data_IF_704713925617
#
_entry.id   IF_704713925617
#
_cell.length_a   1.000
_cell.length_b   1.000
_cell.length_c   1.000
_cell.angle_alpha   90.00
_cell.angle_beta   90.00
_cell.angle_gamma   90.00
#
_symmetry.space_group_name_H-M   'P 1'
#
loop_
_entity.id
_entity.type
_entity.pdbx_description
1 polymer ?
#
# COMPACT_ATOMS: atom_id res chain seq x y z
N UNK A 1 -14.59 7.79 10.40
CA UNK A 1 -15.07 6.91 9.56
C UNK A 1 -15.92 5.23 10.51
N UNK A 2 -14.73 4.85 11.04
CA UNK A 2 -15.61 3.47 12.63
C UNK A 2 -16.67 4.56 13.48
N UNK A 3 -16.12 5.38 13.64
CA UNK A 3 -16.84 5.92 14.91
C UNK A 3 -18.29 6.14 14.95
N UNK A 4 -18.54 5.34 13.85
CA UNK A 4 -20.23 5.48 13.53
C UNK A 4 -21.32 3.88 13.50
N UNK A 5 -20.44 3.35 14.15
CA UNK A 5 -20.75 1.80 14.74
C UNK A 5 -20.66 1.70 16.05
N UNK A 6 -22.12 1.58 16.86
CA UNK A 6 -22.01 1.04 18.23
C UNK A 6 -21.93 -0.01 18.41
N UNK A 7 -21.20 -1.25 17.58
CA UNK A 7 -20.39 -2.46 17.79
C UNK A 7 -18.82 -2.44 17.73
N UNK A 8 -18.25 -1.55 16.98
CA UNK A 8 -16.92 -0.98 17.10
C UNK A 8 -16.36 -0.52 18.10
N UNK A 9 -15.61 -0.88 18.57
CA UNK A 9 -14.42 0.38 19.88
C UNK A 9 -12.88 0.37 18.97
N UNK A 10 -12.51 1.45 18.37
CA UNK A 10 -11.65 1.94 17.97
C UNK A 10 -10.79 2.58 19.58
N UNK A 11 -10.08 1.92 19.98
CA UNK A 11 -9.25 2.33 21.02
C UNK A 11 -7.59 2.76 21.32
N UNK A 12 -7.35 2.82 19.66
CA UNK A 12 -6.22 3.52 19.29
C UNK A 12 -5.77 3.53 18.15
N UNK A 13 -4.52 4.33 17.38
CA UNK A 13 -4.39 4.57 16.57
C UNK A 13 -2.73 5.25 16.48
N UNK A 14 -2.02 4.38 15.34
CA UNK A 14 -0.79 4.36 14.87
C UNK A 14 -0.26 5.08 13.47
N UNK A 15 0.67 6.36 13.77
CA UNK A 15 1.13 6.72 12.44
C UNK A 15 1.88 5.66 11.33
N UNK A 16 3.02 4.61 11.81
CA UNK A 16 3.50 3.49 11.15
C UNK A 16 3.38 2.65 11.80
N UNK A 17 4.16 1.29 11.38
CA UNK A 17 3.81 -0.03 11.93
C UNK A 17 4.74 -0.14 13.31
N UNK A 18 5.86 0.64 13.46
CA UNK A 18 6.60 0.44 14.97
C UNK A 18 6.01 1.02 15.33
N UNK A 19 4.94 2.04 15.93
CA UNK A 19 4.06 2.58 16.68
C UNK A 19 2.77 1.27 16.95
N UNK A 20 2.26 0.82 15.71
CA UNK A 20 1.47 -0.05 15.77
C UNK A 20 1.47 -1.79 16.65
N UNK A 21 2.84 -1.69 16.14
CA UNK A 21 3.55 -2.79 16.91
C UNK A 21 3.70 -3.06 18.42
N UNK A 22 3.93 -1.78 19.07
CA UNK A 22 3.99 -1.19 20.14
C UNK A 22 3.44 -1.18 21.04
N UNK A 23 2.02 -0.26 19.69
CA UNK A 23 0.65 -0.36 20.97
C UNK A 23 -0.42 -1.73 21.50
N UNK A 24 0.06 -2.93 20.51
CA UNK A 24 -0.77 -4.06 20.53
C UNK A 24 0.07 -5.14 21.66
N UNK A 25 1.06 -4.56 22.02
CA UNK A 25 2.42 -5.20 23.32
C UNK A 25 1.76 -4.66 24.66
N UNK A 26 1.25 -3.64 24.45
CA UNK A 26 0.12 -2.75 25.70
C UNK A 26 -0.86 -3.06 26.24
N UNK A 27 -1.74 -3.19 24.79
CA UNK A 27 -3.05 -2.98 24.93
C UNK A 27 -3.70 -4.27 24.31
N UNK A 28 -4.82 -5.04 25.02
CA UNK A 28 -5.98 -6.23 23.98
C UNK A 28 -6.21 -5.60 23.55
N UNK A 29 -5.71 -6.02 22.01
CA UNK A 29 -6.14 -5.94 20.63
C UNK A 29 -7.03 -6.81 19.78
N UNK A 30 -8.38 -7.08 19.58
CA UNK A 30 -8.72 -7.91 18.43
C UNK A 30 -8.61 -8.25 17.30
N UNK A 31 -8.53 -6.62 16.50
CA UNK A 31 -8.40 -6.76 15.06
C UNK A 31 -7.10 -5.15 14.90
N UNK A 32 -6.20 -5.66 14.44
CA UNK A 32 -5.39 -4.46 13.65
C UNK A 32 -6.49 -3.77 12.22
N UNK A 33 -6.53 -2.99 11.71
CA UNK A 33 -6.81 -2.13 10.57
C UNK A 33 -5.20 -1.55 10.11
N UNK A 34 -4.41 -1.99 9.30
CA UNK A 34 -3.42 -1.89 8.88
C UNK A 34 -2.84 -1.65 7.15
N UNK A 35 -2.64 -0.20 7.13
CA UNK A 35 -1.70 0.25 6.13
C UNK A 35 -0.57 -0.92 5.60
N UNK A 36 -0.44 -0.80 4.35
CA UNK A 36 0.56 -1.11 3.59
C UNK A 36 1.95 -0.33 3.58
N UNK A 37 1.44 0.95 3.13
CA UNK A 37 2.57 2.06 3.08
C UNK A 37 2.39 3.16 3.83
N UNK A 38 3.61 2.65 5.08
CA UNK A 38 3.69 3.53 6.38
C UNK A 38 5.39 3.80 6.40
N UNK A 39 5.74 5.04 6.91
CA UNK A 39 6.76 5.25 7.00
C UNK A 39 7.21 4.30 8.18
N UNK A 40 8.70 4.81 8.37
CA UNK A 40 9.45 3.92 9.37
C UNK A 40 9.35 2.27 9.24
N UNK A 41 8.53 1.73 9.59
CA UNK A 41 8.31 0.06 9.52
C UNK A 41 6.55 -0.01 8.32
N UNK A 42 6.76 -0.45 7.43
CA UNK A 42 6.09 -0.85 6.52
C UNK A 42 4.30 -1.68 7.28
N UNK A 43 3.51 -2.13 6.77
CA UNK A 43 2.67 -3.13 6.44
C UNK A 43 3.08 -4.75 6.68
N UNK A 44 3.64 -4.83 6.03
CA UNK A 44 4.27 -6.03 6.17
C UNK A 44 5.18 -6.29 7.46
N UNK A 45 5.71 -5.62 7.49
CA UNK A 45 6.84 -6.05 8.76
C UNK A 45 6.28 -5.74 9.65
N UNK A 46 5.28 -5.09 10.10
CA UNK A 46 4.24 -4.70 11.21
C UNK A 46 3.33 -5.92 11.29
N UNK A 47 2.56 -6.13 10.07
CA UNK A 47 1.96 -7.43 10.28
C UNK A 47 2.75 -9.33 10.91
N UNK A 48 3.69 -9.66 10.56
CA UNK A 48 4.57 -9.96 10.62
C UNK A 48 5.22 -9.76 12.46
N UNK A 49 5.06 -8.46 12.59
CA UNK A 49 5.81 -8.34 13.72
C UNK A 49 4.82 -8.80 15.09
N UNK A 50 3.39 -8.18 14.67
CA UNK A 50 1.85 -8.45 15.36
C UNK A 50 1.83 -10.38 15.15
N UNK A 51 2.09 -10.25 14.12
CA UNK A 51 1.62 -12.41 14.30
C UNK A 51 2.66 -13.00 14.95
N UNK A 52 3.67 -12.73 15.27
CA UNK A 52 4.56 -12.97 15.90
C UNK A 52 4.70 -13.14 17.65
N UNK A 53 4.61 -11.85 17.46
CA UNK A 53 4.14 -11.48 19.23
C UNK A 53 2.82 -12.36 19.48
N UNK A 54 1.43 -11.88 19.29
CA UNK A 54 0.27 -12.40 19.30
C UNK A 54 -0.42 -13.23 17.89
N UNK A 55 -0.42 -14.26 17.51
CA UNK A 55 -0.89 -14.90 16.54
C UNK A 55 -2.85 -14.84 16.98
N UNK A 56 -3.27 -14.58 17.75
CA UNK A 56 -4.58 -14.65 18.24
C UNK A 56 -5.19 -12.88 17.31
N UNK A 57 -4.06 -12.03 17.75
CA UNK A 57 -4.62 -11.00 16.69
C UNK A 57 -5.18 -10.79 15.60
N UNK A 58 -6.30 -10.04 14.93
CA UNK A 58 -6.54 -10.17 13.37
C UNK A 58 -6.09 -9.45 12.93
N UNK A 59 -5.84 -9.28 11.88
CA UNK A 59 -5.30 -8.38 10.82
C UNK A 59 -6.18 -8.07 9.26
N UNK A 60 -6.42 -6.98 9.30
CA UNK A 60 -7.35 -6.50 8.09
C UNK A 60 -5.86 -5.73 7.02
N UNK A 61 -5.66 -5.98 6.43
CA UNK A 61 -4.43 -5.36 5.03
C UNK A 61 -5.41 -4.57 4.71
N UNK A 62 -5.43 -3.31 4.45
CA UNK A 62 -5.90 -1.60 3.63
C UNK A 62 -4.96 -0.83 2.74
N UNK A 63 -5.13 -1.25 1.51
CA UNK A 63 -4.16 -1.20 0.74
C UNK A 63 -4.67 -0.44 -0.93
N UNK A 64 -4.09 0.46 -1.04
CA UNK A 64 -4.12 0.54 -2.60
C UNK A 64 -3.76 -0.35 -3.90
N UNK A 65 -2.68 -1.31 -3.53
CA UNK A 65 -2.29 -2.38 -3.92
C UNK A 65 -2.58 -3.38 -4.25
N UNK A 66 -3.13 -4.12 -5.22
CA UNK A 66 -3.68 -5.12 -5.56
C UNK A 66 -2.68 -6.58 -6.01
N UNK A 67 -1.77 -6.35 -5.55
CA UNK A 67 -0.46 -7.00 -6.29
C UNK A 67 0.01 -9.10 -5.87
N UNK A 68 -0.36 -9.65 -6.94
CA UNK A 68 -0.83 -10.90 -6.16
C UNK A 68 0.44 -11.50 -5.54
N UNK A 69 1.49 -10.98 -5.51
CA UNK A 69 2.76 -11.66 -4.56
C UNK A 69 2.55 -10.75 -3.18
N UNK A 70 1.83 -9.53 -2.93
CA UNK A 70 1.81 -9.33 -2.15
C UNK A 70 1.03 -9.74 -1.31
N UNK A 71 0.10 -9.71 -1.78
CA UNK A 71 -1.37 -10.51 -1.38
C UNK A 71 -1.13 -11.94 -0.62
N UNK A 72 -0.45 -12.54 -1.35
CA UNK A 72 -0.18 -14.03 -1.38
C UNK A 72 0.76 -14.69 -0.32
N UNK A 73 1.82 -12.82 0.19
CA UNK A 73 2.76 -12.91 1.43
C UNK A 73 2.44 -12.87 2.78
N UNK A 74 1.33 -11.72 2.21
CA UNK A 74 0.47 -11.37 3.86
C UNK A 74 -0.38 -12.36 4.56
N UNK A 75 -0.59 -12.89 3.25
CA UNK A 75 -2.34 -14.27 3.66
C UNK A 75 -0.68 -15.61 3.99
N UNK A 76 0.47 -15.66 4.17
CA UNK A 76 1.61 -16.66 4.47
C UNK A 76 1.90 -16.12 6.12
N UNK A 77 1.69 -14.57 5.95
CA UNK A 77 2.21 -14.48 7.34
C UNK A 77 0.92 -13.99 8.00
N UNK A 78 0.00 -14.38 8.12
CA UNK A 78 -1.31 -14.34 8.96
C UNK A 78 -2.28 -13.40 8.79
N UNK A 79 -2.29 -12.94 7.60
CA UNK A 79 -3.20 -11.44 7.92
C UNK A 79 -4.77 -12.33 7.64
N UNK A 80 -5.68 -11.84 8.39
CA UNK A 80 -7.23 -12.20 8.11
C UNK A 80 -8.34 -11.58 7.29
N UNK A 81 -7.85 -10.32 6.56
CA UNK A 81 -8.46 -9.66 5.72
C UNK A 81 -7.93 -8.82 4.98
N UNK A 82 -8.11 -8.48 3.88
CA UNK A 82 -7.53 -7.53 2.48
C UNK A 82 -8.80 -6.95 1.64
N UNK A 83 -8.40 -5.62 2.04
CA UNK A 83 -9.69 -4.44 1.60
C UNK A 83 -8.53 -3.69 0.72
N UNK A 84 -9.63 -3.30 -0.60
CA UNK A 84 -8.86 -1.97 -1.09
C UNK A 84 -9.18 -0.92 -0.63
N UNK A 85 -8.34 0.67 -0.04
CA UNK A 85 -8.87 1.36 0.26
C UNK A 85 -9.79 2.53 -0.54
N UNK A 86 -10.16 1.90 -1.42
CA UNK A 86 -11.51 2.26 -2.08
C UNK A 86 -12.88 1.55 -1.85
N UNK A 87 -12.72 0.83 -1.20
CA UNK A 87 -14.07 0.57 -0.29
C UNK A 87 -14.66 0.88 0.41
N UNK A 88 -15.93 0.80 0.39
CA UNK A 88 -17.32 1.58 1.27
C UNK A 88 -17.09 1.31 2.71
N UNK A 89 -17.40 2.24 3.48
CA UNK A 89 -17.49 2.19 4.98
C UNK A 89 -18.16 0.60 5.52
N UNK A 90 -19.27 0.45 4.56
CA UNK A 90 -19.99 -0.66 4.77
C UNK A 90 -19.24 -2.03 5.01
N UNK A 91 -18.75 -2.08 3.73
CA UNK A 91 -17.99 -3.16 3.27
C UNK A 91 -16.21 -3.31 4.73
N UNK A 92 -15.83 -2.21 5.21
CA UNK A 92 -15.08 -2.11 6.11
C UNK A 92 -15.79 -2.74 7.50
N UNK A 93 -16.48 -2.01 7.74
CA UNK A 93 -17.67 -3.11 8.67
C UNK A 93 -17.78 -3.99 8.97
N UNK A 94 -18.76 -4.66 7.72
CA UNK A 94 -18.60 -6.17 7.12
C UNK A 94 -17.30 -7.19 7.34
N UNK A 95 -16.53 -6.53 6.93
CA UNK A 95 -15.12 -7.46 6.96
C UNK A 95 -14.50 -7.25 8.56
N UNK A 96 -14.68 -5.89 9.33
CA UNK A 96 -14.36 -6.48 10.17
C UNK A 96 -15.27 -7.89 11.66
N UNK A 97 -16.63 -6.79 11.09
CA UNK A 97 -17.88 -8.27 11.95
C UNK A 97 -17.59 -10.09 11.54
N UNK A 98 -17.20 -10.14 10.34
CA UNK A 98 -16.94 -11.22 9.89
C UNK A 98 -15.20 -11.59 10.30
N UNK A 99 -14.21 -10.75 10.10
CA UNK A 99 -12.88 -11.20 11.07
C UNK A 99 -13.03 -11.66 12.68
N UNK A 100 -14.00 -10.82 13.19
CA UNK A 100 -13.90 -11.22 14.49
C UNK A 100 -14.70 -12.58 14.83
N UNK A 101 -15.73 -12.90 14.18
CA UNK A 101 -16.49 -13.99 13.96
C UNK A 101 -15.30 -15.12 13.91
N UNK A 102 -14.16 -14.96 13.44
CA UNK A 102 -12.99 -16.02 12.87
C UNK A 102 -13.14 -15.98 11.46
N UNK A 103 -13.74 -15.67 10.65
CA UNK A 103 -14.04 -16.11 9.21
C UNK A 103 -12.74 -15.40 8.88
N UNK A 104 -12.09 -15.32 7.16
CA UNK A 104 -11.45 -14.15 6.49
C UNK A 104 -12.59 -13.36 5.39
N UNK A 105 -12.03 -12.43 5.39
CA UNK A 105 -12.27 -11.45 4.65
C UNK A 105 -11.42 -11.00 3.55
N UNK A 106 -12.08 -10.76 2.02
CA UNK A 106 -11.25 -10.44 0.98
C UNK A 106 -12.03 -9.82 -0.03
N UNK A 107 -12.00 -8.37 -0.88
CA UNK A 107 -12.10 -7.90 -1.73
C UNK A 107 -12.24 -9.17 -3.01
N UNK A 108 -13.38 -9.30 -3.62
CA UNK A 108 -13.44 -10.05 -5.08
C UNK A 108 -12.23 -9.99 -5.59
N UNK A 109 -11.78 -8.80 -6.03
CA UNK A 109 -10.54 -8.39 -6.46
C UNK A 109 -9.36 -8.90 -6.15
N UNK A 110 -8.99 -9.33 -4.71
CA UNK A 110 -8.10 -10.06 -4.12
C UNK A 110 -8.45 -11.05 -4.04
N UNK A 111 -9.80 -12.00 -4.38
CA UNK A 111 -9.92 -13.31 -4.41
C UNK A 111 -9.58 -13.98 -5.60
N UNK A 112 -10.12 -13.03 -6.58
CA UNK A 112 -9.51 -13.73 -8.65
C UNK A 112 -8.26 -13.04 -8.38
N UNK A 113 -6.96 -12.76 -7.56
CA UNK A 113 -6.01 -12.37 -7.93
C UNK A 113 -5.36 -13.78 -7.27
N UNK A 114 -5.72 -14.35 -6.32
CA UNK A 114 -5.32 -15.57 -5.34
C UNK A 114 -5.47 -16.82 -6.21
N UNK A 115 -6.95 -16.51 -6.75
CA UNK A 115 -7.29 -18.01 -7.75
C UNK A 115 -6.91 -18.00 -8.93
N UNK A 116 -6.50 -17.23 -9.78
CA UNK A 116 -6.04 -16.74 -11.08
C UNK A 116 -5.03 -16.15 -11.15
N UNK A 117 -3.65 -16.45 -10.26
CA UNK A 117 -2.66 -15.80 -10.31
C UNK A 117 -2.20 -15.29 -11.52
N UNK A 118 -2.14 -16.28 -12.67
CA UNK A 118 -1.40 -16.54 -13.83
C UNK A 118 -2.37 -15.41 -14.78
N UNK A 119 -3.12 -15.26 -14.36
CA UNK A 119 -4.34 -14.11 -15.37
C UNK A 119 -3.66 -12.67 -15.54
N UNK A 120 -3.65 -12.40 -14.03
CA UNK A 120 -3.18 -11.21 -13.10
C UNK A 120 -1.76 -10.82 -13.62
N UNK A 121 -0.65 -12.17 -13.80
CA UNK A 121 0.54 -12.09 -14.67
C UNK A 121 0.18 -11.58 -16.26
N UNK A 122 -0.74 -11.93 -16.51
CA UNK A 122 -0.66 -11.58 -18.30
C UNK A 122 -0.40 -10.14 -18.55
N UNK A 123 -0.79 -8.99 -17.89
CA UNK A 123 -0.54 -7.25 -17.70
C UNK A 123 0.70 -7.24 -17.20
N UNK A 124 1.61 -7.75 -16.94
CA UNK A 124 2.60 -7.56 -15.88
C UNK A 124 4.08 -8.36 -16.88
N UNK A 125 4.69 -7.63 -18.05
CA UNK A 125 6.20 -7.96 -17.74
C UNK A 125 6.68 -7.92 -16.83
N UNK A 126 8.01 -8.89 -16.64
CA UNK A 126 8.82 -9.40 -15.96
C UNK A 126 9.61 -7.93 -15.03
N UNK A 127 8.93 -7.12 -14.61
CA UNK A 127 9.67 -6.57 -13.44
C UNK A 127 9.35 -6.14 -12.19
N UNK A 128 9.68 -6.52 -11.01
CA UNK A 128 9.41 -6.26 -10.05
C UNK A 128 9.33 -4.64 -9.83
N UNK A 129 8.64 -3.81 -10.45
CA UNK A 129 8.69 -2.59 -9.97
C UNK A 129 7.64 -1.74 -9.31
N UNK A 130 7.52 -0.75 -8.56
CA UNK A 130 6.55 -0.08 -8.00
C UNK A 130 5.87 0.53 -9.64
N UNK A 131 4.60 0.09 -9.73
CA UNK A 131 3.84 0.95 -10.87
C UNK A 131 3.77 2.70 -10.62
N UNK A 132 4.30 3.15 -11.57
CA UNK A 132 4.21 4.96 -11.88
C UNK A 132 2.88 5.06 -12.57
N UNK A 133 2.20 6.01 -11.80
CA UNK A 133 0.95 6.44 -12.69
C UNK A 133 1.79 6.67 -14.30
N UNK A 134 0.81 6.94 -14.97
CA UNK A 134 1.06 7.65 -16.16
C UNK A 134 1.31 8.65 -15.98
N UNK A 135 0.64 10.08 -15.14
CA UNK A 135 1.27 10.88 -14.96
C UNK A 135 2.61 11.04 -14.40
N UNK A 136 3.10 10.44 -13.91
CA UNK A 136 4.69 9.84 -12.93
C UNK A 136 5.29 9.50 -14.26
N UNK A 137 5.05 8.91 -15.15
CA UNK A 137 5.76 8.24 -15.88
C UNK A 137 6.29 9.80 -16.85
N UNK A 138 5.37 10.06 -17.59
CA UNK A 138 5.40 11.73 -17.83
C UNK A 138 6.11 12.44 -17.83
N UNK A 139 5.77 12.79 -16.23
CA UNK A 139 7.20 13.55 -15.33
C UNK A 139 8.11 12.74 -15.63
N UNK A 140 8.65 11.46 -14.92
CA UNK A 140 9.78 10.99 -14.84
C UNK A 140 10.51 11.30 -15.98
N UNK A 141 10.01 11.14 -17.26
CA UNK A 141 10.56 11.27 -18.92
C UNK A 141 11.45 12.60 -18.95
N UNK A 142 10.43 13.86 -18.58
CA UNK A 142 10.99 14.70 -18.54
C UNK A 142 11.72 15.25 -17.41
N UNK A 143 11.74 14.34 -16.63
CA UNK A 143 13.22 14.43 -15.53
C UNK A 143 14.83 14.02 -16.14
N UNK A 144 14.55 12.79 -16.74
CA UNK A 144 15.68 12.26 -17.64
C UNK A 144 16.21 12.94 -19.30
N UNK A 145 15.54 14.10 -19.50
CA UNK A 145 15.37 14.56 -20.60
C UNK A 145 15.89 16.53 -20.04
N UNK A 146 16.56 16.55 -18.53
CA UNK A 146 17.24 17.11 -18.05
C UNK A 146 16.11 18.36 -17.85
N UNK A 147 15.05 18.36 -17.90
CA UNK A 147 13.92 19.18 -17.97
C UNK A 147 13.64 20.02 -16.48
N UNK A 148 14.02 20.82 -16.33
CA UNK A 148 13.48 21.39 -14.84
C UNK A 148 11.90 21.71 -14.41
N UNK A 149 12.16 21.75 -12.94
CA UNK A 149 10.72 21.96 -12.06
C UNK A 149 9.75 22.97 -13.21
N UNK A 150 10.16 24.29 -13.55
CA UNK A 150 9.20 24.92 -14.14
C UNK A 150 9.16 24.59 -15.70
N UNK A 151 10.20 23.91 -16.34
CA UNK A 151 9.94 23.77 -17.91
C UNK A 151 8.89 22.18 -17.86
N UNK A 152 8.96 21.34 -16.70
CA UNK A 152 7.83 20.61 -16.54
C UNK A 152 6.41 20.60 -16.73
N UNK A 153 6.35 21.69 -15.29
CA UNK A 153 5.06 22.54 -15.19
C UNK A 153 4.23 22.84 -16.39
N UNK A 154 5.55 23.71 -17.31
CA UNK A 154 4.79 24.62 -18.53
C UNK A 154 4.19 23.70 -19.69
N UNK A 155 5.23 22.08 -19.91
CA UNK A 155 4.87 21.55 -20.77
C UNK A 155 3.49 20.76 -20.63
N UNK A 156 3.47 20.47 -19.44
CA UNK A 156 2.83 19.54 -18.86
C UNK A 156 0.98 19.85 -18.40
N UNK A 157 1.07 21.44 -18.75
CA UNK A 157 -0.07 22.91 -18.27
C UNK A 157 -0.70 21.90 -16.60
N UNK A 158 0.55 22.07 -15.46
CA UNK A 158 0.41 21.98 -14.74
C UNK A 158 1.02 22.98 -13.63
N UNK A 159 0.58 23.09 -12.05
CA UNK A 159 1.36 23.81 -11.51
C UNK A 159 2.58 23.51 -11.22
N UNK A 160 3.77 23.61 -10.54
CA UNK A 160 5.25 23.65 -10.08
C UNK A 160 4.71 22.77 -9.08
N UNK A 161 3.92 22.96 -7.81
CA UNK A 161 3.30 22.36 -6.90
C UNK A 161 3.16 20.83 -7.09
N UNK A 162 2.65 20.66 -8.51
CA UNK A 162 2.08 19.43 -8.44
C UNK A 162 3.31 18.86 -9.21
N UNK A 163 4.00 19.22 -10.28
CA UNK A 163 5.34 18.75 -10.39
C UNK A 163 6.26 18.01 -9.40
N UNK A 164 6.26 18.97 -8.11
CA UNK A 164 6.82 18.50 -6.76
C UNK A 164 6.58 17.57 -6.05
N UNK A 165 4.87 17.93 -6.15
CA UNK A 165 4.45 16.42 -5.54
C UNK A 165 4.41 15.15 -6.25
N UNK A 166 4.64 14.97 -7.64
CA UNK A 166 4.35 13.66 -8.03
C UNK A 166 6.22 12.84 -7.91
N UNK A 167 6.88 14.42 -7.64
CA UNK A 167 8.61 13.85 -7.55
C UNK A 167 8.58 13.40 -6.34
N UNK A 168 7.94 13.86 -5.39
CA UNK A 168 7.74 13.21 -3.91
C UNK A 168 7.02 11.72 -3.84
N UNK A 169 5.88 11.51 -4.50
CA UNK A 169 5.40 10.36 -4.58
C UNK A 169 6.60 9.14 -5.44
N UNK A 170 7.21 9.50 -6.45
CA UNK A 170 7.87 8.79 -7.30
C UNK A 170 9.31 8.39 -5.96
N UNK A 171 9.61 9.09 -5.55
CA UNK A 171 11.00 8.81 -4.74
C UNK A 171 10.41 7.90 -3.50
N UNK A 172 9.17 8.14 -3.50
CA UNK A 172 8.63 7.31 -2.46
C UNK A 172 8.37 6.19 -2.34
N UNK A 173 7.89 5.93 -3.88
CA UNK A 173 7.23 4.51 -4.42
C UNK A 173 8.65 3.81 -5.21
N UNK A 174 9.10 4.45 -5.59
CA UNK A 174 11.25 3.73 -5.31
C UNK A 174 12.11 3.54 -5.12
N UNK A 175 11.60 3.84 -3.92
CA UNK A 175 12.51 3.47 -2.37
C UNK A 175 13.52 4.65 -2.88
N UNK A 176 13.69 5.61 -3.19
CA UNK A 176 15.25 6.58 -3.68
C UNK A 176 14.92 7.59 -2.63
N UNK A 177 16.60 8.25 -2.60
CA UNK A 177 16.81 9.45 -1.27
C UNK A 177 16.46 10.55 -2.59
N UNK A 178 16.54 11.14 -3.82
CA UNK A 178 16.65 12.12 -4.62
C UNK A 178 16.23 11.97 -6.23
N UNK A 179 16.19 12.89 -6.39
CA UNK A 179 16.19 13.02 -7.97
C UNK A 179 17.29 12.00 -8.98
N UNK A 180 18.31 12.18 -8.65
CA UNK A 180 19.33 11.47 -9.49
C UNK A 180 19.12 9.75 -9.09
N UNK A 181 18.54 9.44 -7.83
CA UNK A 181 17.66 7.87 -7.72
C UNK A 181 16.98 7.74 -8.31
N UNK A 182 15.46 8.56 -8.57
CA UNK A 182 14.45 8.65 -9.69
C UNK A 182 15.44 7.90 -11.48
N UNK A 183 16.34 8.87 -11.90
CA UNK A 183 17.05 8.56 -13.01
C UNK A 183 17.62 7.16 -13.02
N UNK A 184 18.24 6.90 -11.95
CA UNK A 184 19.07 5.44 -11.92
C UNK A 184 17.82 4.48 -11.93
N UNK A 185 16.88 4.38 -10.48
CA UNK A 185 15.53 3.26 -10.88
C UNK A 185 15.19 3.36 -12.22
N UNK A 186 14.62 4.75 -12.70
CA UNK A 186 14.14 4.51 -14.14
C UNK A 186 14.90 3.84 -15.23
N UNK A 187 16.38 3.77 -15.52
CA UNK A 187 16.96 3.01 -16.36
C UNK A 187 17.19 1.45 -15.62
N UNK A 188 17.48 1.42 -14.39
CA UNK A 188 17.57 -0.06 -13.21
C UNK A 188 16.04 -1.06 -14.05
N UNK A 189 15.14 -0.43 -13.92
CA UNK A 189 13.94 -0.78 -13.87
C UNK A 189 13.10 -0.83 -15.42
N UNK A 190 14.18 -0.62 -15.98
CA UNK A 190 13.33 -0.49 -17.90
C UNK A 190 11.92 0.44 -17.74
N UNK A 191 12.10 1.83 -17.29
CA UNK A 191 10.55 2.49 -16.69
C UNK A 191 10.49 3.33 -18.18
N UNK A 192 11.68 3.51 -18.27
CA UNK A 192 12.07 4.42 -19.90
C UNK A 192 13.44 4.13 -20.82
N UNK A 193 12.97 3.77 -22.10
CA UNK A 193 14.23 3.42 -22.83
C UNK A 193 14.66 3.94 -23.00
#
# INVERSE_FOLDING_TARGET
MLSASDEIIVIGEATNGREAVAYVEEHDVDIVLLDLNMPEMNGIDACKAIKKFNPKIKIIILSMISESKMVQKLMTYGASGYLLKNSGQEELIDAIKEVHKGNNHFDQEIIDIMLYPDKHKAVKDENLHPSLSRREKEILQLIIEECTTAEIAEKLFISVGTVESHRRNMISKLGVRNTAGLVSAAYRYGIVE
#
